data_IF_714132388602
#
_entry.id   IF_714132388602
#
_cell.length_a   1.000
_cell.length_b   1.000
_cell.length_c   1.000
_cell.angle_alpha   90.00
_cell.angle_beta   90.00
_cell.angle_gamma   90.00
#
_symmetry.space_group_name_H-M   'P 1'
#
loop_
_entity.id
_entity.type
_entity.pdbx_description
1 polymer ?
#
# COMPACT_ATOMS: atom_id res chain seq x y z
N UNK A 1 23.69 3.13 -1.38
CA UNK A 1 22.35 3.50 -2.23
C UNK A 1 21.44 3.65 -0.82
N UNK A 2 20.11 4.47 -1.24
CA UNK A 2 19.36 4.33 -0.63
C UNK A 2 18.18 3.53 -0.64
N UNK A 3 18.14 2.88 0.53
CA UNK A 3 16.67 1.45 0.04
C UNK A 3 15.62 2.29 -0.19
N UNK A 4 14.81 1.16 -0.50
CA UNK A 4 13.44 1.21 -1.30
C UNK A 4 12.53 1.73 -0.05
N UNK A 5 11.04 2.66 0.05
CA UNK A 5 10.51 2.70 1.10
C UNK A 5 8.83 2.04 0.66
N UNK A 6 8.68 1.02 1.37
CA UNK A 6 7.45 0.42 0.68
C UNK A 6 6.42 1.22 1.81
N UNK A 7 5.24 1.71 1.22
CA UNK A 7 4.02 1.93 1.84
C UNK A 7 2.68 1.30 1.54
N UNK A 8 2.10 0.18 2.80
CA UNK A 8 1.54 -0.91 3.39
C UNK A 8 0.30 -0.28 3.97
N UNK A 9 -1.05 -0.64 3.39
CA UNK A 9 -1.91 -0.32 4.17
C UNK A 9 -2.81 -0.67 3.91
N UNK A 10 -4.57 -0.33 4.45
CA UNK A 10 -5.74 -0.32 3.37
C UNK A 10 -5.57 0.34 2.31
N UNK A 11 -6.78 0.36 1.40
CA UNK A 11 -7.26 1.22 0.83
C UNK A 11 -8.27 2.07 1.67
N UNK A 12 -7.91 3.67 0.71
CA UNK A 12 -8.08 5.05 1.70
C UNK A 12 -6.95 5.61 2.38
N UNK A 13 -6.34 4.92 3.07
CA UNK A 13 -5.11 5.14 3.72
C UNK A 13 -3.87 6.10 3.57
N UNK A 14 -4.09 6.61 2.16
CA UNK A 14 -3.51 7.82 1.72
C UNK A 14 -1.88 7.41 0.95
N UNK A 15 -1.62 5.86 0.96
CA UNK A 15 -0.81 5.38 0.09
C UNK A 15 -0.03 6.16 -1.08
N UNK A 16 -0.82 6.65 -2.19
CA UNK A 16 -0.56 7.66 -3.17
C UNK A 16 0.09 8.75 -3.00
N UNK A 17 -0.80 9.88 -2.00
CA UNK A 17 -0.71 10.98 -1.61
C UNK A 17 0.55 10.96 -0.53
N UNK A 18 0.97 10.48 0.11
CA UNK A 18 2.05 10.01 1.01
C UNK A 18 3.08 9.76 0.24
N UNK A 19 3.20 8.78 -0.34
CA UNK A 19 4.27 8.20 -1.54
C UNK A 19 4.72 9.63 -2.38
N UNK A 20 3.66 10.65 -2.95
CA UNK A 20 4.48 10.93 -4.11
C UNK A 20 5.05 12.35 -3.09
N UNK A 21 4.25 12.76 -1.99
CA UNK A 21 4.93 13.44 -1.20
C UNK A 21 6.36 13.60 -0.75
N UNK A 22 6.43 12.19 -0.22
CA UNK A 22 7.95 11.29 0.23
C UNK A 22 8.75 11.52 -1.16
N UNK A 23 8.40 10.64 -2.46
CA UNK A 23 9.14 11.10 -3.62
C UNK A 23 10.07 12.13 -3.79
N UNK A 24 8.92 13.39 -3.66
CA UNK A 24 9.05 14.44 -3.96
C UNK A 24 10.56 15.08 -3.03
N UNK A 25 10.41 14.86 -1.71
CA UNK A 25 11.54 15.19 -0.62
C UNK A 25 12.59 14.60 -0.74
N UNK A 26 12.69 13.24 -1.30
CA UNK A 26 14.18 12.17 -1.44
C UNK A 26 14.04 12.28 -2.79
N UNK A 27 13.66 13.25 -3.62
CA UNK A 27 14.34 13.56 -4.97
C UNK A 27 14.65 11.67 -5.88
N UNK A 28 13.65 10.73 -5.87
CA UNK A 28 13.27 9.88 -5.61
C UNK A 28 11.82 9.09 -6.69
N UNK A 29 11.97 8.29 -7.09
CA UNK A 29 10.91 7.70 -7.95
C UNK A 29 9.84 7.07 -7.09
N UNK A 30 8.54 7.55 -7.73
CA UNK A 30 7.33 7.00 -6.94
C UNK A 30 6.79 5.91 -7.93
N UNK A 31 6.47 5.17 -7.62
CA UNK A 31 5.48 4.02 -8.04
C UNK A 31 4.31 3.21 -7.45
N UNK A 32 3.50 2.85 -8.00
CA UNK A 32 2.01 2.16 -7.23
C UNK A 32 2.17 0.85 -7.84
N UNK A 33 2.33 -0.11 -7.01
CA UNK A 33 1.87 -1.72 -7.51
C UNK A 33 0.85 -2.01 -8.65
N UNK A 34 -0.35 -1.52 -8.31
CA UNK A 34 -1.48 -1.86 -8.93
C UNK A 34 -1.92 -0.27 -10.12
N UNK A 35 -1.06 0.16 -10.30
CA UNK A 35 -1.31 1.26 -11.30
C UNK A 35 0.00 0.55 -12.28
N UNK A 36 0.88 0.29 -11.89
CA UNK A 36 2.36 -0.39 -12.71
C UNK A 36 1.30 -1.71 -13.08
N UNK A 37 0.84 -2.66 -12.45
CA UNK A 37 0.16 -4.23 -12.88
C UNK A 37 -0.48 -3.65 -13.84
N UNK A 38 -1.40 -2.70 -13.91
CA UNK A 38 -2.32 -2.39 -14.94
C UNK A 38 -2.34 -1.52 -16.48
N UNK A 39 -1.17 -1.10 -16.21
CA UNK A 39 -0.21 -0.66 -17.54
C UNK A 39 0.33 -1.49 -18.28
N UNK A 40 1.22 -2.72 -17.68
CA UNK A 40 1.54 -3.60 -18.41
C UNK A 40 0.77 -5.12 -18.22
N UNK A 41 -0.19 -5.18 -17.98
CA UNK A 41 -1.36 -5.97 -18.12
C UNK A 41 -2.17 -5.04 -19.26
N UNK A 42 -2.14 -3.75 -19.52
CA UNK A 42 -3.39 -3.09 -20.49
C UNK A 42 -4.80 -3.48 -19.85
N UNK A 43 -4.62 -3.48 -18.86
CA UNK A 43 -6.29 -4.27 -18.14
C UNK A 43 -6.96 -3.80 -16.65
N UNK A 44 -7.50 -3.35 -16.38
CA UNK A 44 -8.10 -3.17 -14.59
C UNK A 44 -8.09 -4.29 -13.72
N UNK A 45 -7.82 -4.05 -12.69
CA UNK A 45 -7.68 -5.18 -11.71
C UNK A 45 -8.93 -5.63 -11.75
N UNK A 46 -10.37 -5.44 -12.30
CA UNK A 46 -11.64 -5.61 -12.29
C UNK A 46 -11.62 -6.83 -12.91
N UNK A 47 -10.92 -6.73 -14.48
CA UNK A 47 -10.66 -7.58 -15.62
C UNK A 47 -9.78 -8.81 -15.44
N UNK A 48 -8.76 -8.21 -14.79
CA UNK A 48 -7.87 -9.43 -14.54
C UNK A 48 -7.93 -10.40 -13.36
N UNK A 49 -8.48 -10.06 -12.09
CA UNK A 49 -9.35 -10.86 -11.81
C UNK A 49 -10.66 -11.65 -12.49
N UNK A 50 -11.76 -11.23 -13.43
CA UNK A 50 -12.20 -11.54 -13.66
C UNK A 50 -11.76 -12.77 -14.80
N UNK A 51 -10.60 -12.72 -15.33
CA UNK A 51 -9.89 -13.59 -15.91
C UNK A 51 -9.18 -14.55 -15.14
N UNK A 52 -8.58 -13.93 -14.37
CA UNK A 52 -7.35 -15.36 -13.77
C UNK A 52 -7.97 -15.88 -12.45
N UNK A 53 -9.19 -15.09 -12.28
CA UNK A 53 -9.15 -14.91 -10.43
C UNK A 53 -8.80 -14.29 -9.82
N UNK A 54 -8.53 -14.18 -8.49
CA UNK A 54 -7.85 -13.88 -7.23
C UNK A 54 -6.63 -14.27 -6.99
N UNK A 55 -6.54 -15.76 -7.56
CA UNK A 55 -5.36 -16.35 -7.37
C UNK A 55 -4.22 -15.74 -8.48
N UNK A 56 -4.73 -16.03 -9.36
CA UNK A 56 -4.43 -15.18 -10.69
C UNK A 56 -3.43 -13.83 -10.47
N UNK A 57 -4.69 -12.73 -10.02
CA UNK A 57 -4.03 -11.95 -9.47
C UNK A 57 -2.93 -11.21 -8.58
N UNK A 58 -2.72 -12.25 -7.33
CA UNK A 58 -2.33 -12.37 -6.12
C UNK A 58 -0.34 -12.89 -6.84
N UNK A 59 -0.65 -13.75 -8.21
CA UNK A 59 0.72 -14.23 -8.87
C UNK A 59 0.97 -12.29 -9.14
N UNK A 60 0.76 -11.94 -9.91
CA UNK A 60 0.72 -10.88 -10.36
C UNK A 60 0.74 -9.86 -9.81
N UNK A 61 0.63 -9.83 -8.28
CA UNK A 61 0.29 -8.57 -7.82
C UNK A 61 2.52 -9.04 -7.02
N UNK A 62 2.56 -10.12 -6.98
CA UNK A 62 3.82 -10.55 -6.77
C UNK A 62 4.81 -10.25 -7.56
N UNK A 63 4.57 -10.39 -9.12
CA UNK A 63 5.48 -10.33 -10.00
C UNK A 63 5.70 -8.76 -9.78
N UNK A 64 4.68 -8.03 -9.60
CA UNK A 64 4.62 -6.25 -10.03
C UNK A 64 6.03 -5.82 -8.60
N UNK A 65 5.44 -6.29 -7.54
CA UNK A 65 5.94 -5.95 -6.56
C UNK A 65 7.95 -6.44 -6.45
N UNK A 66 8.18 -7.37 -7.31
CA UNK A 66 9.43 -7.52 -7.75
C UNK A 66 10.35 -6.95 -8.49
N UNK A 67 9.59 -6.35 -9.75
CA UNK A 67 9.38 -5.55 -10.86
C UNK A 67 9.79 -4.15 -10.75
N UNK A 68 8.97 -3.55 -9.56
CA UNK A 68 9.18 -2.24 -9.10
C UNK A 68 9.53 -1.85 -8.06
N UNK A 69 10.82 -3.20 -8.02
CA UNK A 69 11.89 -3.05 -6.77
C UNK A 69 12.89 -2.15 -6.91
N UNK A 70 13.49 -0.98 -6.56
CA UNK A 70 14.72 -0.39 -6.82
C UNK A 70 15.04 0.43 -6.08
N UNK A 71 16.50 0.69 -5.69
CA UNK A 71 16.86 1.60 -4.56
C UNK A 71 16.64 2.85 -4.89
N UNK A 72 16.79 3.47 -3.91
CA UNK A 72 15.96 5.48 -4.33
C UNK A 72 14.86 4.90 -4.97
N UNK A 73 13.80 4.90 -4.12
CA UNK A 73 12.05 4.45 -4.73
C UNK A 73 11.48 4.13 -3.68
N UNK A 74 9.85 4.92 -3.27
CA UNK A 74 8.98 5.15 -3.09
C UNK A 74 7.71 3.81 -3.94
N UNK A 75 7.42 3.15 -3.02
CA UNK A 75 6.29 2.05 -3.84
C UNK A 75 5.00 2.18 -2.76
N UNK A 76 4.29 2.54 -3.34
CA UNK A 76 2.83 2.89 -3.09
C UNK A 76 2.32 0.81 -3.27
N UNK A 77 1.83 -0.37 -1.99
CA UNK A 77 1.54 -1.22 -2.35
C UNK A 77 -0.38 -1.69 -2.52
N UNK A 78 -0.68 -2.41 -3.60
CA UNK A 78 -1.79 -2.82 -3.22
C UNK A 78 -2.21 -3.13 -1.98
N UNK A 79 -3.61 -2.97 -1.20
CA UNK A 79 -4.02 -3.33 -0.29
C UNK A 79 -4.33 -4.88 0.34
N UNK A 80 -4.11 -5.60 -0.76
CA UNK A 80 -3.92 -7.04 -0.63
C UNK A 80 -2.42 -7.60 -0.44
N UNK A 81 -1.42 -6.50 -0.65
CA UNK A 81 -0.21 -7.77 -0.87
C UNK A 81 0.37 -8.22 -0.11
N UNK A 82 0.07 -7.74 1.66
CA UNK A 82 0.46 -8.07 2.73
C UNK A 82 -0.20 -10.09 3.20
N UNK A 83 -0.66 -10.64 1.85
CA UNK A 83 -1.77 -11.09 2.08
C UNK A 83 -0.70 -12.44 2.05
N UNK A 84 0.12 -12.09 1.25
CA UNK A 84 1.04 -13.27 0.87
C UNK A 84 2.78 -12.90 1.59
N UNK A 85 3.26 -14.06 2.48
CA UNK A 85 4.14 -14.10 3.38
C UNK A 85 4.84 -13.81 2.53
N UNK A 86 5.46 -14.60 1.48
CA UNK A 86 6.37 -13.43 1.31
C UNK A 86 6.64 -13.18 0.51
N UNK A 87 5.64 -11.70 0.52
CA UNK A 87 5.35 -10.34 -0.30
C UNK A 87 6.11 -9.85 0.99
N UNK A 88 5.47 -10.32 2.32
CA UNK A 88 5.83 -9.64 3.55
C UNK A 88 7.13 -9.63 3.75
N UNK A 89 7.62 -10.92 3.26
CA UNK A 89 9.80 -10.48 3.79
C UNK A 89 9.98 -10.28 2.80
N UNK A 90 9.89 -10.46 1.37
CA UNK A 90 10.75 -9.33 0.54
C UNK A 90 10.88 -7.76 0.54
N UNK A 91 9.31 -7.26 1.04
CA UNK A 91 9.46 -6.07 1.16
C UNK A 91 10.16 -5.77 2.43
N UNK A 92 10.59 -6.22 3.27
CA UNK A 92 11.48 -5.86 4.85
C UNK A 92 13.19 -6.35 4.59
N UNK A 93 13.05 -7.57 3.69
CA UNK A 93 14.69 -8.11 3.03
C UNK A 93 15.33 -6.81 2.32
N UNK A 94 14.13 -5.94 1.20
CA UNK A 94 14.90 -5.37 0.26
C UNK A 94 14.45 -3.92 0.43
N UNK A 95 14.20 -3.42 1.86
CA UNK A 95 14.24 -2.31 2.22
C UNK A 95 13.10 -1.87 3.37
N UNK A 96 12.42 -0.43 3.58
CA UNK A 96 12.18 0.16 4.52
C UNK A 96 10.17 0.08 4.41
N UNK A 97 9.38 -0.64 5.52
CA UNK A 97 8.17 -1.06 5.22
C UNK A 97 7.50 -0.14 6.11
N UNK A 98 6.83 1.08 5.30
CA UNK A 98 5.73 1.72 6.51
C UNK A 98 4.10 1.58 6.41
N UNK A 99 3.78 1.04 7.68
CA UNK A 99 2.40 0.60 7.71
C UNK A 99 1.61 2.00 7.82
N UNK A 100 1.07 2.35 6.82
CA UNK A 100 0.36 4.04 6.82
C UNK A 100 -1.17 3.10 7.79
N UNK A 101 -1.47 2.86 8.72
CA UNK A 101 -2.77 2.32 9.85
C UNK A 101 -3.74 3.67 9.72
N UNK A 102 -5.21 3.16 9.74
CA UNK A 102 -5.87 4.59 10.07
C UNK A 102 -7.10 3.79 10.63
N UNK A 103 -8.04 4.59 11.37
CA UNK A 103 -9.38 3.79 11.73
C UNK A 103 -10.45 3.39 10.78
N UNK A 104 -11.38 2.39 10.78
CA UNK A 104 -12.36 2.15 9.47
C UNK A 104 -13.36 3.66 9.30
N UNK A 105 -13.70 4.16 10.22
CA UNK A 105 -14.27 5.60 9.91
C UNK A 105 -13.58 6.28 9.11
N UNK A 106 -12.18 6.31 9.28
CA UNK A 106 -11.51 7.63 8.58
C UNK A 106 -11.09 6.78 7.20
N UNK A 107 -11.55 5.44 6.90
CA UNK A 107 -11.00 4.86 5.34
C UNK A 107 -12.19 4.68 4.84
N UNK A 108 -13.82 4.82 5.91
CA UNK A 108 -15.08 5.07 5.23
C UNK A 108 -15.11 6.03 4.31
N UNK A 109 -14.95 6.86 5.45
CA UNK A 109 -15.33 8.23 4.86
C UNK A 109 -13.98 8.88 3.23
N UNK A 110 -12.88 8.84 3.69
CA UNK A 110 -12.12 8.82 2.41
C UNK A 110 -12.45 7.88 1.17
N UNK A 111 -12.99 6.73 0.89
CA UNK A 111 -13.35 6.02 0.36
C UNK A 111 -14.96 6.93 -0.49
N UNK A 112 -15.34 7.31 0.24
CA UNK A 112 -16.91 7.89 -0.16
C UNK A 112 -16.49 9.40 -0.85
N UNK A 113 -15.99 9.92 -0.12
CA UNK A 113 -15.60 11.08 -0.54
C UNK A 113 -15.24 11.25 -1.93
N UNK A 114 -14.12 10.24 -2.24
CA UNK A 114 -13.38 10.13 -3.85
C UNK A 114 -13.42 8.71 -4.09
N UNK A 115 -14.64 8.03 -4.66
CA UNK A 115 -15.49 6.81 -5.05
C UNK A 115 -14.48 6.94 -6.47
N UNK A 116 -13.49 5.61 -6.42
CA UNK A 116 -13.10 5.45 -7.77
C UNK A 116 -13.83 4.09 -8.36
N UNK A 117 -14.97 4.65 -8.86
CA UNK A 117 -15.70 3.24 -9.46
C UNK A 117 -14.90 2.27 -10.71
N UNK A 118 -13.60 2.79 -11.07
CA UNK A 118 -13.19 2.05 -12.51
C UNK A 118 -12.07 0.80 -11.45
N UNK A 119 -12.29 1.14 -10.37
CA UNK A 119 -10.83 0.58 -9.70
C UNK A 119 -11.03 -0.98 -8.77
N UNK A 120 -11.87 -1.10 -8.27
CA UNK A 120 -11.90 -2.41 -7.84
C UNK A 120 -13.52 -2.73 -7.48
N UNK A 121 -14.15 -3.62 -7.78
CA UNK A 121 -15.39 -4.26 -7.51
C UNK A 121 -15.49 -4.21 -5.66
N UNK A 122 -16.69 -3.91 -4.97
CA UNK A 122 -17.06 -4.47 -3.85
C UNK A 122 -16.67 -5.60 -3.68
N UNK A 123 -16.03 -6.82 -2.53
CA UNK A 123 -15.58 -7.58 -2.76
C UNK A 123 -16.75 -8.33 -2.40
N UNK A 124 -17.46 -7.94 -1.51
CA UNK A 124 -18.67 -8.69 -0.92
C UNK A 124 -20.06 -8.61 -1.50
N UNK A 125 -20.54 -7.37 -1.92
CA UNK A 125 -21.51 -6.87 -2.07
C UNK A 125 -22.62 -5.95 -0.98
N UNK A 126 -21.29 -5.97 0.33
CA UNK A 126 -21.56 -5.25 1.65
C UNK A 126 -21.69 -3.72 1.44
N UNK A 127 -22.00 -3.07 2.98
CA UNK A 127 -22.38 -1.61 2.40
C UNK A 127 -20.85 -1.58 2.70
N UNK A 128 -19.47 -0.22 2.20
CA UNK A 128 -18.61 0.12 2.46
C UNK A 128 -17.63 -0.27 4.12
N UNK A 129 -18.21 0.54 4.67
CA UNK A 129 -18.49 0.13 5.85
C UNK A 129 -18.16 -1.01 6.32
N UNK A 130 -18.70 -2.16 6.34
CA UNK A 130 -19.09 -3.45 7.42
C UNK A 130 -17.38 -4.14 6.24
N UNK A 131 -17.79 -4.30 4.94
CA UNK A 131 -16.33 -4.53 4.17
C UNK A 131 -15.12 -4.14 4.93
N UNK A 132 -14.91 -2.81 4.96
CA UNK A 132 -13.34 -2.68 5.60
C UNK A 132 -13.20 -2.49 6.63
N UNK A 133 -14.07 -2.93 7.55
CA UNK A 133 -14.29 -3.21 9.10
C UNK A 133 -13.61 -4.59 8.98
N UNK A 134 -14.22 -5.62 8.27
CA UNK A 134 -14.04 -7.21 7.78
C UNK A 134 -12.70 -7.31 7.64
N UNK A 135 -11.98 -6.57 6.23
CA UNK A 135 -10.69 -6.48 5.85
C UNK A 135 -9.88 -5.85 6.89
N UNK A 136 -9.71 -5.12 7.71
CA UNK A 136 -8.87 -4.24 8.91
C UNK A 136 -9.07 -5.26 9.89
N UNK A 137 -10.01 -6.48 10.38
CA UNK A 137 -9.98 -7.27 11.43
C UNK A 137 -8.83 -8.05 10.90
N UNK A 138 -8.93 -9.00 9.73
CA UNK A 138 -8.26 -9.60 9.03
C UNK A 138 -6.59 -9.55 9.15
N UNK A 139 -6.28 -7.90 8.33
CA UNK A 139 -5.20 -7.11 7.65
C UNK A 139 -4.42 -6.79 8.79
N UNK A 140 -5.14 -6.16 9.90
CA UNK A 140 -4.55 -4.99 10.75
C UNK A 140 -2.84 -5.92 10.88
N UNK A 141 -2.87 -7.15 11.68
CA UNK A 141 -1.94 -8.02 12.56
C UNK A 141 -0.95 -8.28 11.50
N UNK A 142 -1.24 -8.49 9.78
CA UNK A 142 -0.09 -8.71 8.92
C UNK A 142 -0.03 -7.75 8.71
N UNK A 143 -0.27 -6.79 8.26
CA UNK A 143 0.04 -5.02 8.20
C UNK A 143 1.61 -4.76 9.44
N UNK A 144 0.86 -5.31 10.67
CA UNK A 144 2.08 -4.75 11.60
C UNK A 144 3.33 -5.61 11.33
N UNK A 145 2.80 -6.91 11.41
CA UNK A 145 4.05 -8.09 10.85
C UNK A 145 4.87 -7.81 9.67
N UNK A 146 4.53 -6.82 8.49
CA UNK A 146 5.16 -6.30 7.89
C UNK A 146 6.13 -5.25 8.24
N UNK A 147 5.80 -4.62 8.69
CA UNK A 147 5.87 -3.08 8.96
C UNK A 147 7.33 -2.95 9.63
N UNK A 148 8.38 -2.29 9.19
CA UNK A 148 9.25 -1.48 10.32
C UNK A 148 9.13 -0.69 11.33
N UNK A 149 7.93 0.24 10.58
CA UNK A 149 7.26 1.74 11.19
C UNK A 149 5.59 1.72 11.31
N UNK A 150 4.86 1.70 12.24
CA UNK A 150 3.67 2.05 11.89
C UNK A 150 3.32 3.52 12.38
N UNK A 151 2.65 4.19 11.33
CA UNK A 151 2.37 5.49 11.21
C UNK A 151 0.91 5.78 11.14
N UNK A 152 0.46 6.60 11.97
CA UNK A 152 -1.32 7.15 12.32
C UNK A 152 -1.61 8.01 11.05
N UNK A 153 -2.07 7.13 9.61
CA UNK A 153 -2.68 8.28 8.91
C UNK A 153 -4.00 8.60 8.88
N UNK A 154 -4.34 8.69 9.88
CA UNK A 154 -5.42 9.82 10.51
C UNK A 154 -5.05 10.91 10.61
N UNK A 155 -4.04 11.60 11.12
CA UNK A 155 -3.59 12.96 11.07
C UNK A 155 -3.10 13.42 9.86
N UNK A 156 -2.91 15.05 9.78
CA UNK A 156 -2.34 15.70 8.66
C UNK A 156 -1.28 15.17 7.92
N UNK A 157 -1.48 15.31 6.24
CA UNK A 157 -0.35 14.91 5.41
C UNK A 157 0.76 15.19 5.96
N UNK A 158 1.25 16.66 6.00
CA UNK A 158 3.09 17.21 6.93
C UNK A 158 3.23 16.21 8.34
N UNK A 159 1.98 16.40 9.02
CA UNK A 159 2.31 15.40 10.40
C UNK A 159 3.04 13.54 9.71
N UNK A 160 2.06 13.49 8.80
CA UNK A 160 2.62 11.90 8.47
C UNK A 160 3.91 11.93 7.71
N UNK A 161 4.05 12.72 7.11
CA UNK A 161 5.59 12.89 6.21
C UNK A 161 6.77 13.07 7.59
N UNK A 162 6.51 14.21 8.43
CA UNK A 162 7.03 14.36 9.04
C UNK A 162 7.87 13.11 10.40
N UNK A 163 6.38 12.17 10.63
CA UNK A 163 6.69 11.09 11.64
C UNK A 163 7.62 10.01 10.77
N UNK A 164 7.44 9.48 9.54
CA UNK A 164 8.13 8.75 8.06
C UNK A 164 9.44 9.50 8.50
N UNK A 165 10.09 10.76 8.21
CA UNK A 165 11.37 11.24 8.05
C UNK A 165 12.03 10.87 9.69
N UNK A 166 11.30 10.84 10.70
CA UNK A 166 12.18 10.84 11.84
C UNK A 166 12.52 9.36 11.91
N UNK A 167 11.49 8.57 11.77
CA UNK A 167 11.35 7.38 11.67
C UNK A 167 12.66 6.82 10.52
N UNK A 168 12.75 7.00 9.60
CA UNK A 168 13.88 7.09 9.04
C UNK A 168 15.20 7.13 9.56
N UNK A 169 15.20 8.23 10.05
CA UNK A 169 16.69 8.38 10.50
C UNK A 169 16.81 8.16 11.46
N UNK A 170 16.43 7.32 12.50
CA UNK A 170 16.00 6.80 13.72
C UNK A 170 17.23 5.26 12.93
N UNK A 171 16.84 4.85 12.13
CA UNK A 171 17.34 3.96 11.35
C UNK A 171 18.23 3.43 10.79
N UNK A 172 18.78 4.83 10.57
CA UNK A 172 20.26 5.04 10.03
C UNK A 172 21.23 5.50 11.16
N UNK A 173 21.18 6.17 12.28
CA UNK A 173 21.52 5.97 13.36
C UNK A 173 22.20 4.71 14.39
N UNK A 174 21.22 3.62 13.79
CA UNK A 174 21.54 2.12 14.77
C UNK A 174 22.52 1.51 13.61
#
# INVERSE_FOLDING_TARGET
MTLPIFLVGARGCGKTTVGHALSQLHLCQFVDTDHWLQEQAQMTVAQLVSKEGWHGFRARETEALEAVTAPARVVATGGGIILSEYNRKFMREQGVVIYLSAPVPVLVDRLEAYPKESQRPTLTGKPVREEVGEILAVRDALYREAAHHVVNAAQDLDLVIAEIQTALRLARAS
#
